data_IF_050430982112
#
_entry.id   IF_050430982112
#
_cell.length_a   1.000
_cell.length_b   1.000
_cell.length_c   1.000
_cell.angle_alpha   90.00
_cell.angle_beta   90.00
_cell.angle_gamma   90.00
#
_symmetry.space_group_name_H-M   'P 1'
#
loop_
_entity.id
_entity.type
_entity.pdbx_description
1 polymer ?
#
# COMPACT_ATOMS: atom_id res chain seq x y z
N UNK A 1 -23.88 -18.00 -46.80
CA UNK A 1 -24.46 -19.06 -45.73
C UNK A 1 -23.45 -18.92 -44.61
N UNK A 2 -24.24 -18.42 -43.65
CA UNK A 2 -23.25 -18.63 -42.03
C UNK A 2 -22.26 -17.13 -41.95
N UNK A 3 -23.04 -16.43 -41.48
CA UNK A 3 -22.19 -14.98 -40.90
C UNK A 3 -22.07 -15.36 -39.51
N UNK A 4 -20.56 -14.96 -39.38
CA UNK A 4 -20.07 -14.79 -37.89
C UNK A 4 -19.75 -13.41 -37.23
N UNK A 5 -20.58 -13.26 -36.16
CA UNK A 5 -20.53 -11.55 -36.22
C UNK A 5 -19.77 -11.40 -35.08
N UNK A 6 -18.05 -10.00 -35.35
CA UNK A 6 -17.75 -10.07 -34.16
C UNK A 6 -17.99 -9.45 -33.45
N UNK A 7 -17.82 -9.57 -32.09
CA UNK A 7 -18.30 -8.81 -30.90
C UNK A 7 -17.07 -7.60 -30.78
N UNK A 8 -17.99 -6.38 -30.78
CA UNK A 8 -17.56 -5.42 -30.98
C UNK A 8 -16.30 -5.21 -28.84
N UNK A 9 -15.63 -4.98 -28.38
CA UNK A 9 -15.05 -4.44 -27.79
C UNK A 9 -15.33 -2.93 -26.60
N UNK A 10 -16.34 -3.04 -26.34
CA UNK A 10 -16.69 -1.63 -25.42
C UNK A 10 -15.99 -1.93 -24.13
N UNK A 11 -15.08 -0.78 -23.85
CA UNK A 11 -14.51 -0.23 -22.59
C UNK A 11 -15.86 0.14 -21.64
N UNK A 12 -16.15 -0.61 -20.78
CA UNK A 12 -16.92 -0.55 -19.69
C UNK A 12 -16.31 0.09 -18.94
N UNK A 13 -17.57 1.00 -17.82
CA UNK A 13 -17.02 1.34 -16.62
C UNK A 13 -16.90 -0.09 -15.77
N UNK A 14 -16.12 -0.57 -14.82
CA UNK A 14 -16.38 -2.12 -13.61
C UNK A 14 -17.45 -1.44 -13.17
N UNK A 15 -18.43 -0.40 -12.85
CA UNK A 15 -18.98 -0.47 -11.76
C UNK A 15 -21.12 -0.50 -12.63
N UNK A 16 -20.50 -0.38 -13.90
CA UNK A 16 -22.12 -0.83 -15.11
C UNK A 16 -21.76 -2.27 -14.94
N UNK A 17 -20.99 -3.44 -14.98
CA UNK A 17 -20.72 -4.60 -15.30
C UNK A 17 -21.49 -5.47 -13.80
N UNK A 18 -20.56 -4.76 -12.46
CA UNK A 18 -21.67 -4.82 -11.54
C UNK A 18 -22.93 -4.84 -11.29
N UNK A 19 -23.32 -3.55 -11.40
CA UNK A 19 -24.89 -3.37 -11.56
C UNK A 19 -25.55 -4.42 -12.42
N UNK A 20 -24.87 -5.04 -13.34
CA UNK A 20 -25.99 -5.52 -14.42
C UNK A 20 -26.09 -7.54 -13.53
N UNK A 21 -24.46 -7.56 -12.92
CA UNK A 21 -25.10 -9.20 -12.20
C UNK A 21 -26.12 -9.34 -11.13
N UNK A 22 -25.88 -7.93 -10.60
CA UNK A 22 -27.08 -8.25 -9.21
C UNK A 22 -28.68 -7.65 -9.67
N UNK A 23 -29.10 -7.38 -10.70
CA UNK A 23 -30.71 -7.39 -11.78
C UNK A 23 -30.54 -8.53 -12.49
N UNK A 24 -29.55 -9.69 -12.64
CA UNK A 24 -30.15 -11.16 -12.76
C UNK A 24 -31.10 -11.67 -12.38
N UNK A 25 -32.26 -12.14 -13.23
CA UNK A 25 -33.36 -12.85 -12.44
C UNK A 25 -33.25 -13.76 -12.38
N UNK A 26 -32.07 -14.44 -12.40
CA UNK A 26 -31.17 -15.87 -11.77
C UNK A 26 -30.70 -15.69 -10.61
N UNK A 27 -30.49 -14.65 -9.84
CA UNK A 27 -29.62 -14.09 -8.81
C UNK A 27 -29.87 -15.19 -7.73
N UNK A 28 -31.02 -15.02 -7.34
CA UNK A 28 -31.55 -16.02 -6.01
C UNK A 28 -31.22 -17.33 -6.28
N UNK A 29 -31.38 -17.59 -7.97
CA UNK A 29 -30.84 -19.37 -7.92
C UNK A 29 -29.55 -19.74 -7.55
N UNK A 30 -28.93 -18.46 -8.38
CA UNK A 30 -27.70 -19.23 -8.43
C UNK A 30 -26.91 -19.01 -6.78
N UNK A 31 -27.37 -18.22 -6.04
CA UNK A 31 -26.82 -18.15 -4.78
C UNK A 31 -27.72 -19.35 -3.67
N UNK A 32 -28.98 -19.79 -4.26
CA UNK A 32 -29.09 -21.20 -3.56
C UNK A 32 -28.47 -22.07 -3.77
N UNK A 33 -28.07 -22.50 -4.75
CA UNK A 33 -27.38 -23.35 -5.90
C UNK A 33 -26.12 -23.23 -5.14
N UNK A 34 -25.17 -22.42 -4.45
CA UNK A 34 -24.16 -21.79 -3.84
C UNK A 34 -23.56 -22.71 -2.12
N UNK A 35 -22.77 -23.54 -1.51
CA UNK A 35 -22.65 -24.04 -0.36
C UNK A 35 -22.51 -22.45 0.78
N UNK A 36 -21.92 -21.72 -0.39
CA UNK A 36 -21.09 -20.73 0.74
C UNK A 36 -22.07 -19.34 0.76
N UNK A 37 -23.15 -19.39 -0.25
CA UNK A 37 -24.22 -18.37 -0.12
C UNK A 37 -25.82 -19.12 0.50
N UNK A 38 -26.14 -20.27 0.10
CA UNK A 38 -27.59 -20.54 0.51
C UNK A 38 -27.69 -20.42 1.92
N UNK A 39 -26.45 -20.13 3.05
CA UNK A 39 -26.70 -19.87 4.52
C UNK A 39 -27.46 -18.78 4.59
N UNK A 40 -26.71 -17.97 3.73
CA UNK A 40 -27.27 -16.19 3.96
C UNK A 40 -28.41 -16.14 3.33
N UNK A 41 -29.44 -17.35 2.33
CA UNK A 41 -30.67 -16.62 2.43
C UNK A 41 -31.47 -16.97 3.09
N UNK A 42 -31.16 -17.67 4.23
CA UNK A 42 -32.08 -17.68 5.73
C UNK A 42 -32.37 -16.70 6.54
N UNK A 43 -31.41 -15.79 6.38
CA UNK A 43 -31.61 -14.48 6.89
C UNK A 43 -32.12 -13.48 6.48
N UNK A 44 -33.32 -12.92 6.76
CA UNK A 44 -34.19 -11.85 6.12
C UNK A 44 -33.54 -10.51 6.32
N UNK A 45 -32.39 -10.11 7.02
CA UNK A 45 -32.38 -8.94 7.22
C UNK A 45 -31.34 -9.31 6.25
N UNK A 46 -30.79 -10.02 5.71
CA UNK A 46 -29.70 -10.21 4.92
C UNK A 46 -30.60 -10.23 2.72
N UNK A 47 -32.06 -10.56 2.84
CA UNK A 47 -32.99 -10.94 1.62
C UNK A 47 -33.03 -9.37 1.51
N UNK A 48 -33.39 -8.15 2.75
CA UNK A 48 -33.72 -6.99 2.66
C UNK A 48 -32.53 -6.19 2.31
N UNK A 49 -31.53 -6.63 2.61
CA UNK A 49 -30.49 -5.91 1.53
C UNK A 49 -29.89 -6.32 0.80
N UNK A 50 -30.25 -7.33 -0.14
CA UNK A 50 -29.89 -7.91 -1.46
C UNK A 50 -30.96 -7.05 -2.23
N UNK A 51 -32.38 -6.44 -1.90
CA UNK A 51 -33.76 -6.23 -2.72
C UNK A 51 -32.86 -4.81 -2.57
N UNK A 52 -32.28 -4.01 -1.66
CA UNK A 52 -32.05 -2.46 -1.64
C UNK A 52 -31.04 -2.44 -2.73
N UNK A 53 -30.32 -3.29 -2.72
CA UNK A 53 -29.00 -3.48 -4.04
C UNK A 53 -29.50 -3.65 -5.56
N UNK A 54 -30.34 -4.47 -5.25
CA UNK A 54 -30.89 -4.57 -6.77
C UNK A 54 -31.65 -3.14 -7.22
N UNK A 55 -32.37 -2.09 -5.79
CA UNK A 55 -32.94 -1.13 -6.48
C UNK A 55 -32.34 -0.13 -7.04
N UNK A 56 -30.70 -0.09 -6.06
CA UNK A 56 -29.64 1.23 -6.47
C UNK A 56 -28.40 0.19 -6.66
N UNK A 57 -27.74 -0.42 -7.04
CA UNK A 57 -26.72 -1.13 -7.69
C UNK A 57 -25.47 -0.18 -7.17
N UNK A 58 -26.10 1.02 -7.70
CA UNK A 58 -24.27 2.32 -7.14
C UNK A 58 -24.67 2.47 -5.57
N UNK A 59 -25.19 2.05 -5.01
CA UNK A 59 -25.22 2.17 -3.33
C UNK A 59 -23.45 2.00 -2.80
N UNK A 60 -23.15 2.95 -1.77
CA UNK A 60 -21.80 2.61 -1.24
C UNK A 60 -21.97 1.45 -0.39
N UNK A 61 -23.13 0.74 -0.01
CA UNK A 61 -23.40 -0.10 0.97
C UNK A 61 -23.11 -1.53 0.38
N UNK A 62 -23.18 -1.52 -0.86
CA UNK A 62 -22.42 -2.78 -1.40
C UNK A 62 -21.22 -3.32 -1.09
N UNK A 63 -20.14 -2.39 -0.40
CA UNK A 63 -18.83 -3.22 -0.41
C UNK A 63 -19.02 -3.04 1.63
N UNK A 64 -20.20 -2.69 2.18
CA UNK A 64 -20.15 -2.36 3.62
C UNK A 64 -20.53 -3.50 4.29
N UNK A 65 -21.07 -4.45 4.11
CA UNK A 65 -21.46 -5.83 4.76
C UNK A 65 -20.83 -6.91 4.13
N UNK A 66 -19.95 -8.04 4.86
CA UNK A 66 -19.14 -8.64 4.33
C UNK A 66 -20.09 -10.22 3.73
N UNK A 67 -20.57 -9.75 3.56
CA UNK A 67 -21.77 -11.01 3.56
C UNK A 67 -21.98 -10.84 1.96
N UNK A 68 -22.19 -9.51 1.19
CA UNK A 68 -22.46 -9.03 0.13
C UNK A 68 -21.40 -9.37 -1.05
N UNK A 69 -19.67 -9.34 -0.20
CA UNK A 69 -18.49 -9.08 -1.01
C UNK A 69 -18.79 -11.13 -0.67
N UNK A 70 -19.08 -11.91 -0.01
CA UNK A 70 -19.23 -13.44 -0.37
C UNK A 70 -20.52 -13.59 -1.18
N UNK A 71 -21.22 -12.87 -2.07
CA UNK A 71 -21.75 -12.80 -2.94
C UNK A 71 -21.26 -12.08 -4.07
N UNK A 72 -20.64 -11.42 -4.33
CA UNK A 72 -19.71 -11.06 -5.13
C UNK A 72 -18.92 -11.74 -6.15
N UNK A 73 -17.82 -12.45 -4.66
CA UNK A 73 -17.03 -13.71 -5.06
C UNK A 73 -17.42 -15.00 -5.56
N UNK A 74 -18.86 -15.03 -5.48
CA UNK A 74 -19.54 -16.23 -5.99
C UNK A 74 -20.13 -15.76 -7.56
N UNK A 75 -20.56 -14.90 -7.65
CA UNK A 75 -20.86 -13.87 -9.17
C UNK A 75 -19.62 -13.68 -9.96
N UNK A 76 -18.49 -13.17 -9.32
CA UNK A 76 -17.44 -13.25 -10.14
C UNK A 76 -16.60 -14.63 -10.37
N UNK A 77 -17.20 -15.31 -9.72
CA UNK A 77 -16.32 -16.73 -9.88
C UNK A 77 -15.07 -16.79 -9.33
N UNK A 78 -15.02 -15.97 -8.39
CA UNK A 78 -13.31 -15.83 -7.38
C UNK A 78 -13.48 -16.15 -6.03
N UNK A 79 -13.06 -16.84 -5.88
CA UNK A 79 -13.56 -17.75 -4.40
C UNK A 79 -12.39 -16.34 -3.32
N UNK A 80 -13.31 -15.18 -2.83
CA UNK A 80 -12.84 -14.63 -1.90
C UNK A 80 -13.13 -14.86 -0.58
N UNK A 81 -11.79 -15.64 0.39
CA UNK A 81 -11.76 -15.91 1.84
C UNK A 81 -11.93 -14.41 2.26
N UNK A 82 -13.10 -14.17 3.25
CA UNK A 82 -12.98 -13.07 4.09
C UNK A 82 -12.46 -13.70 5.03
N UNK A 83 -11.69 -13.21 6.07
CA UNK A 83 -11.49 -13.39 7.56
C UNK A 83 -12.44 -12.54 8.48
N UNK A 84 -13.15 -13.42 9.48
CA UNK A 84 -13.57 -12.42 10.21
C UNK A 84 -12.36 -11.44 10.98
N UNK A 85 -12.79 -10.18 10.86
CA UNK A 85 -12.35 -9.02 11.51
C UNK A 85 -12.92 -8.80 12.49
N UNK A 86 -12.99 -9.49 14.03
CA UNK A 86 -13.98 -8.69 15.12
C UNK A 86 -12.51 -8.87 15.87
N UNK A 87 -12.60 -7.13 16.30
CA UNK A 87 -11.76 -6.30 17.40
C UNK A 87 -10.54 -6.25 17.35
N UNK A 88 -10.07 -4.72 17.87
CA UNK A 88 -9.30 -4.42 18.05
C UNK A 88 -8.49 -4.49 19.12
N UNK A 89 -6.98 -4.80 18.61
CA UNK A 89 -5.92 -5.00 20.02
C UNK A 89 -4.63 -4.19 19.57
N UNK A 90 -3.92 -3.28 20.89
CA UNK A 90 -2.87 -2.67 20.43
C UNK A 90 -1.83 -3.55 19.60
N UNK A 91 -0.87 -2.00 19.29
CA UNK A 91 0.33 -3.47 19.11
C UNK A 91 1.60 -3.51 20.06
N UNK A 92 2.19 -4.66 20.08
CA UNK A 92 3.36 -5.11 20.47
C UNK A 92 3.09 -5.71 21.66
N UNK A 93 2.30 -6.90 22.07
CA UNK A 93 2.20 -8.03 23.12
C UNK A 93 2.55 -9.21 22.12
N UNK A 94 3.70 -10.01 22.03
CA UNK A 94 4.15 -11.54 21.51
C UNK A 94 3.27 -12.43 23.08
N UNK A 95 1.98 -12.46 23.13
CA UNK A 95 1.35 -13.24 23.99
C UNK A 95 2.19 -14.87 23.99
N UNK A 96 3.13 -14.73 24.99
CA UNK A 96 3.99 -16.51 25.01
C UNK A 96 2.97 -17.41 25.74
N UNK A 97 1.92 -16.88 25.87
CA UNK A 97 1.14 -17.69 27.22
C UNK A 97 0.15 -18.95 26.56
N UNK A 98 0.53 -19.09 25.61
CA UNK A 98 -0.68 -20.20 24.72
C UNK A 98 0.58 -21.37 24.83
N UNK A 99 0.73 -21.97 26.15
CA UNK A 99 1.14 -23.01 26.08
C UNK A 99 0.44 -24.00 27.13
N UNK A 100 -0.70 -23.79 27.21
CA UNK A 100 -1.92 -24.65 27.97
C UNK A 100 -2.77 -24.57 26.91
N UNK A 101 -2.55 -26.49 26.78
CA UNK A 101 -3.96 -26.93 26.89
C UNK A 101 -4.43 -27.25 25.55
N UNK A 102 -4.41 -28.81 25.10
CA UNK A 102 -5.40 -29.15 25.25
C UNK A 102 -5.59 -30.26 26.10
N UNK A 103 -6.99 -29.75 26.37
CA UNK A 103 -8.11 -30.15 27.04
C UNK A 103 -9.50 -30.07 26.55
N UNK A 104 -10.06 -31.01 26.76
CA UNK A 104 -11.71 -31.03 27.21
C UNK A 104 -12.44 -30.70 25.55
N UNK A 105 -12.94 -31.65 25.06
CA UNK A 105 -14.14 -32.15 24.30
C UNK A 105 -15.04 -32.43 25.56
N UNK A 106 -16.20 -31.32 25.38
CA UNK A 106 -17.28 -31.78 26.49
C UNK A 106 -17.84 -33.11 26.23
N UNK A 107 -18.27 -33.66 26.89
CA UNK A 107 -18.63 -34.77 26.69
C UNK A 107 -20.47 -34.63 26.31
N UNK A 108 -21.01 -35.20 25.55
CA UNK A 108 -22.56 -35.28 24.86
C UNK A 108 -23.25 -35.72 25.94
N UNK A 109 -24.74 -35.52 26.61
CA UNK A 109 -25.37 -36.47 27.56
C UNK A 109 -25.45 -37.37 27.09
N UNK A 110 -25.40 -38.92 27.98
CA UNK A 110 -26.22 -40.12 27.88
C UNK A 110 -27.01 -40.69 27.37
N UNK A 111 -26.87 -41.38 26.30
CA UNK A 111 -28.26 -41.89 26.27
C UNK A 111 -28.10 -43.06 27.27
N UNK A 112 -29.09 -43.61 28.00
CA UNK A 112 -29.58 -44.70 28.41
C UNK A 112 -29.29 -45.99 28.37
N UNK A 113 -28.83 -46.78 28.81
CA UNK A 113 -28.11 -48.20 28.48
C UNK A 113 -28.76 -49.11 29.30
N UNK A 114 -29.17 -50.29 28.60
CA UNK A 114 -29.98 -51.08 29.97
C UNK A 114 -29.05 -51.78 30.63
N UNK A 115 -29.16 -52.32 31.73
CA UNK A 115 -28.40 -52.77 32.79
C UNK A 115 -28.02 -53.83 32.68
N UNK A 116 -27.19 -54.20 32.39
CA UNK A 116 -26.03 -55.55 32.28
C UNK A 116 -25.59 -55.81 33.81
N UNK A 117 -25.26 -57.44 34.07
CA UNK A 117 -24.93 -57.71 35.05
C UNK A 117 -23.75 -57.09 35.43
N UNK A 118 -23.68 -57.64 36.70
CA UNK A 118 -21.83 -57.38 37.64
C UNK A 118 -21.50 -58.67 37.32
N UNK A 119 -19.99 -58.45 37.38
CA UNK A 119 -18.72 -59.24 36.71
C UNK A 119 -18.25 -59.03 38.31
N UNK A 120 -17.37 -60.37 38.46
CA UNK A 120 -16.85 -60.33 39.64
C UNK A 120 -15.74 -59.89 39.86
N UNK A 121 -14.83 -59.36 40.77
CA UNK A 121 -13.36 -58.42 40.87
C UNK A 121 -12.33 -59.26 39.77
N UNK A 122 -12.06 -59.27 38.80
CA UNK A 122 -10.54 -59.07 38.58
C UNK A 122 -9.25 -59.16 38.96
N UNK A 123 -8.65 -59.76 39.31
CA UNK A 123 -7.04 -59.35 39.82
C UNK A 123 -6.81 -58.16 39.34
N UNK A 124 -6.13 -56.76 39.77
CA UNK A 124 -5.22 -56.36 39.88
C UNK A 124 -4.39 -56.48 39.23
N UNK A 125 -3.87 -55.97 37.42
CA UNK A 125 -2.99 -56.60 36.50
C UNK A 125 -1.89 -55.30 37.14
N UNK A 126 -0.97 -56.45 38.08
CA UNK A 126 0.65 -56.78 38.22
C UNK A 126 1.48 -55.39 37.61
N UNK A 127 1.48 -54.67 38.41
CA UNK A 127 2.64 -53.33 38.04
C UNK A 127 3.62 -53.80 37.24
N UNK A 128 4.20 -53.97 36.08
CA UNK A 128 5.43 -54.66 35.31
C UNK A 128 6.39 -53.56 35.96
N UNK A 129 7.87 -54.21 36.85
CA UNK A 129 8.69 -53.50 37.28
C UNK A 129 8.89 -51.98 36.41
N UNK A 130 8.43 -50.65 36.68
CA UNK A 130 9.13 -49.82 35.95
C UNK A 130 10.43 -49.42 35.80
N UNK A 131 11.27 -49.65 34.75
CA UNK A 131 12.18 -49.30 34.70
C UNK A 131 12.82 -48.71 35.16
N UNK A 132 14.37 -48.84 35.82
CA UNK A 132 14.75 -47.90 36.78
C UNK A 132 15.34 -46.67 36.26
N UNK A 133 15.35 -46.58 34.92
CA UNK A 133 15.71 -45.74 33.59
C UNK A 133 14.83 -44.52 33.24
N UNK A 134 13.91 -45.42 32.99
CA UNK A 134 12.21 -44.66 32.84
C UNK A 134 12.37 -43.84 34.24
N UNK A 135 11.70 -44.11 35.39
CA UNK A 135 11.66 -43.77 36.53
C UNK A 135 12.92 -42.40 36.85
N UNK A 136 13.99 -42.23 36.63
CA UNK A 136 15.23 -41.41 36.69
C UNK A 136 14.54 -40.26 35.88
N UNK A 137 14.22 -40.06 34.46
CA UNK A 137 14.35 -39.64 33.54
C UNK A 137 13.01 -38.87 33.73
N UNK A 138 11.63 -39.72 34.30
CA UNK A 138 10.60 -38.55 34.61
C UNK A 138 10.78 -37.88 35.97
N UNK A 139 11.94 -37.94 36.72
CA UNK A 139 11.80 -37.37 38.04
C UNK A 139 13.10 -36.05 37.05
N UNK A 140 13.57 -37.01 36.52
CA UNK A 140 14.70 -35.37 36.11
C UNK A 140 13.71 -34.42 34.99
N UNK A 141 12.97 -34.42 34.33
CA UNK A 141 11.86 -33.91 33.81
C UNK A 141 11.13 -33.53 34.25
N UNK A 142 10.05 -33.59 35.35
CA UNK A 142 9.83 -32.86 36.53
C UNK A 142 10.54 -31.52 37.38
N UNK A 143 12.00 -32.02 37.45
CA UNK A 143 12.73 -30.77 38.18
C UNK A 143 13.04 -29.94 36.89
N UNK A 144 13.15 -30.40 35.91
CA UNK A 144 13.18 -29.02 34.92
C UNK A 144 11.89 -28.66 34.31
N UNK A 145 10.48 -29.22 34.40
CA UNK A 145 10.05 -28.45 34.32
C UNK A 145 9.69 -27.31 35.63
N UNK A 146 9.60 -27.84 36.80
CA UNK A 146 9.68 -26.68 37.94
C UNK A 146 10.79 -25.95 37.66
N UNK A 147 11.51 -25.75 37.15
CA UNK A 147 12.44 -24.76 37.10
C UNK A 147 11.95 -23.65 35.51
N UNK A 148 11.50 -24.62 34.72
CA UNK A 148 10.98 -24.04 33.17
C UNK A 148 9.49 -22.79 33.83
N UNK A 149 9.06 -23.44 34.99
CA UNK A 149 7.92 -22.40 35.34
C UNK A 149 8.44 -21.39 36.11
N UNK A 150 9.62 -21.66 37.34
CA UNK A 150 9.75 -20.59 37.56
C UNK A 150 10.39 -19.44 36.78
N UNK A 151 11.56 -20.11 35.62
CA UNK A 151 11.72 -19.17 34.78
C UNK A 151 10.47 -18.24 33.89
N UNK A 152 9.29 -19.05 33.68
CA UNK A 152 8.51 -17.89 33.49
C UNK A 152 7.67 -17.28 34.01
N UNK A 153 7.54 -17.45 35.26
CA UNK A 153 7.44 -16.57 36.69
C UNK A 153 8.38 -15.33 36.25
N UNK A 154 9.41 -15.20 36.55
CA UNK A 154 10.71 -14.30 36.45
C UNK A 154 10.32 -13.85 35.24
N UNK A 155 10.25 -14.15 34.20
CA UNK A 155 9.96 -14.14 32.78
C UNK A 155 8.55 -12.74 32.54
N UNK A 156 7.69 -13.25 33.30
CA UNK A 156 6.44 -12.61 33.53
C UNK A 156 6.55 -11.04 34.33
N UNK A 157 7.66 -11.40 35.35
CA UNK A 157 7.98 -9.69 36.37
C UNK A 157 8.79 -9.21 35.44
N UNK A 158 9.39 -9.79 34.29
CA UNK A 158 10.88 -8.85 33.25
C UNK A 158 12.09 -9.17 34.12
N UNK A 159 12.06 -9.74 34.90
CA UNK A 159 13.85 -10.91 35.92
C UNK A 159 14.23 -11.43 34.82
N UNK A 160 14.82 -10.73 33.61
CA UNK A 160 15.57 -11.41 32.31
C UNK A 160 16.97 -12.52 32.83
N UNK A 161 17.18 -11.89 33.61
CA UNK A 161 18.22 -12.58 34.15
C UNK A 161 18.46 -14.33 34.51
N UNK A 162 17.53 -13.84 36.16
CA UNK A 162 16.51 -15.09 36.53
C UNK A 162 15.81 -16.05 36.16
N UNK A 163 15.49 -16.07 34.94
CA UNK A 163 14.36 -16.39 33.75
C UNK A 163 15.83 -16.87 33.18
N UNK A 164 16.60 -16.45 32.66
CA UNK A 164 17.84 -17.28 31.88
C UNK A 164 18.44 -18.43 32.75
N UNK A 165 18.67 -17.97 33.71
CA UNK A 165 19.62 -19.06 34.75
C UNK A 165 18.40 -20.19 34.96
N UNK A 166 17.34 -19.78 35.07
CA UNK A 166 16.28 -21.13 35.42
C UNK A 166 16.00 -21.54 34.12
N UNK A 167 15.79 -21.25 32.72
CA UNK A 167 15.57 -21.86 31.50
C UNK A 167 17.19 -22.46 31.30
N UNK A 168 18.00 -22.02 31.24
CA UNK A 168 19.49 -22.28 31.44
C UNK A 168 19.06 -24.05 32.27
N UNK A 169 19.43 -24.34 33.58
CA UNK A 169 18.97 -25.15 34.39
C UNK A 169 18.05 -26.20 34.19
N UNK A 170 17.05 -25.49 33.79
CA UNK A 170 16.30 -26.63 33.12
C UNK A 170 16.21 -27.48 32.10
N UNK A 171 17.20 -26.62 30.79
CA UNK A 171 17.69 -27.51 29.72
C UNK A 171 19.14 -28.61 30.47
N UNK A 172 19.99 -27.82 31.29
CA UNK A 172 20.78 -29.34 32.28
C UNK A 172 20.15 -30.45 32.37
N UNK A 173 19.08 -30.41 33.25
CA UNK A 173 18.14 -31.28 34.08
C UNK A 173 18.01 -32.34 33.09
N UNK A 174 16.93 -31.62 31.97
CA UNK A 174 16.58 -32.33 30.52
C UNK A 174 16.63 -31.79 29.73
N UNK A 175 16.58 -32.28 28.57
CA UNK A 175 16.94 -31.78 26.93
C UNK A 175 15.15 -32.13 26.67
N UNK A 176 14.89 -30.81 26.50
CA UNK A 176 13.61 -29.93 25.86
C UNK A 176 14.01 -29.01 25.11
N UNK A 177 13.69 -28.91 24.31
CA UNK A 177 13.91 -27.63 22.77
C UNK A 177 12.69 -26.64 23.41
N UNK A 178 11.96 -27.07 24.28
CA UNK A 178 11.09 -26.00 24.60
C UNK A 178 11.82 -24.81 25.46
N UNK A 179 12.87 -25.42 26.56
CA UNK A 179 13.59 -24.87 27.16
C UNK A 179 14.23 -24.15 26.92
N UNK A 180 15.17 -23.96 25.58
CA UNK A 180 15.75 -23.28 24.66
C UNK A 180 15.39 -22.30 24.07
N UNK A 181 13.99 -22.49 23.66
CA UNK A 181 13.40 -21.81 23.06
C UNK A 181 12.94 -20.14 23.79
N UNK A 182 12.54 -20.60 25.09
CA UNK A 182 12.16 -20.25 26.62
C UNK A 182 13.37 -19.35 26.92
N UNK A 183 14.37 -19.92 26.86
CA UNK A 183 15.87 -19.35 26.85
C UNK A 183 16.07 -17.94 26.33
N UNK A 184 15.91 -18.47 24.68
CA UNK A 184 16.20 -17.44 23.33
C UNK A 184 14.99 -16.20 23.62
N UNK A 185 13.64 -16.75 23.57
CA UNK A 185 12.36 -15.33 24.65
C UNK A 185 13.24 -14.60 25.02
N UNK A 186 13.98 -15.10 26.40
CA UNK A 186 14.46 -14.69 27.56
C UNK A 186 15.44 -13.53 27.23
N UNK A 187 16.42 -14.51 26.61
CA UNK A 187 17.74 -13.56 25.64
C UNK A 187 17.26 -12.38 25.10
N UNK A 188 16.06 -12.36 24.10
CA UNK A 188 15.30 -11.59 22.79
C UNK A 188 15.00 -10.28 23.96
N UNK A 189 14.25 -10.15 25.00
CA UNK A 189 13.52 -9.14 25.81
C UNK A 189 14.42 -8.21 26.65
N UNK A 190 15.39 -9.12 27.20
CA UNK A 190 16.84 -8.73 27.49
C UNK A 190 17.71 -7.59 26.97
N UNK A 191 17.16 -7.94 25.45
CA UNK A 191 18.29 -7.21 23.82
C UNK A 191 19.50 -7.78 23.98
N UNK A 192 19.87 -9.00 24.53
CA UNK A 192 20.55 -10.26 23.96
C UNK A 192 20.42 -10.92 22.84
N UNK A 193 20.42 -9.68 21.46
CA UNK A 193 20.36 -10.92 20.25
C UNK A 193 21.18 -11.90 20.01
N UNK A 194 22.05 -11.86 20.10
CA UNK A 194 22.96 -12.73 20.10
C UNK A 194 22.86 -13.91 20.41
N UNK A 195 22.59 -13.87 22.09
CA UNK A 195 22.55 -15.11 22.87
C UNK A 195 20.95 -15.54 22.52
N UNK A 196 19.97 -14.96 22.04
CA UNK A 196 19.14 -15.28 21.19
C UNK A 196 19.14 -16.31 20.49
N UNK A 197 19.76 -15.65 18.99
CA UNK A 197 20.37 -16.91 18.13
C UNK A 197 21.35 -17.91 18.21
N UNK A 198 21.82 -17.72 19.48
CA UNK A 198 22.92 -19.01 19.49
C UNK A 198 21.78 -20.47 20.33
N UNK A 199 21.05 -19.55 21.40
CA UNK A 199 19.70 -20.52 22.26
C UNK A 199 18.99 -21.25 21.25
N UNK A 200 18.40 -20.17 20.10
CA UNK A 200 17.43 -20.75 19.23
C UNK A 200 18.00 -21.75 18.36
N UNK A 201 19.41 -21.52 17.68
CA UNK A 201 20.13 -22.27 16.69
C UNK A 201 20.51 -23.64 17.01
N UNK A 202 20.51 -23.50 18.86
CA UNK A 202 21.01 -24.94 19.31
C UNK A 202 19.47 -25.45 19.33
N UNK A 203 18.41 -24.88 19.50
CA UNK A 203 16.98 -25.66 19.32
C UNK A 203 16.44 -26.32 18.36
N UNK A 204 17.15 -25.52 17.32
CA UNK A 204 17.08 -26.21 16.04
C UNK A 204 17.40 -27.41 15.81
N UNK A 205 19.43 -27.41 16.27
CA UNK A 205 19.82 -28.60 16.27
C UNK A 205 19.34 -29.99 17.19
N UNK A 206 19.27 -29.35 18.16
CA UNK A 206 18.82 -30.53 18.89
C UNK A 206 17.45 -31.37 18.71
N UNK A 207 16.76 -30.28 17.99
CA UNK A 207 15.11 -30.38 17.78
C UNK A 207 15.22 -31.30 16.51
N UNK A 208 16.32 -31.16 15.03
CA UNK A 208 15.82 -31.91 14.05
C UNK A 208 16.61 -33.61 15.35
N UNK A 209 17.57 -33.85 15.68
CA UNK A 209 18.42 -35.49 16.32
C UNK A 209 16.76 -35.52 16.63
N UNK A 210 16.58 -35.19 17.98
CA UNK A 210 15.00 -36.11 18.68
C UNK A 210 13.78 -35.99 17.67
N UNK A 211 13.91 -34.98 16.48
CA UNK A 211 12.51 -35.40 15.55
C UNK A 211 11.74 -34.46 16.45
N UNK A 212 11.46 -33.54 17.16
CA UNK A 212 10.58 -32.76 17.80
C UNK A 212 9.89 -32.28 16.48
N UNK A 213 8.36 -31.60 17.50
CA UNK A 213 7.73 -30.81 16.42
C UNK A 213 8.10 -29.92 15.91
N UNK A 214 8.10 -29.85 14.58
CA UNK A 214 8.01 -28.78 13.72
C UNK A 214 7.53 -27.52 13.77
N UNK A 215 6.44 -27.21 14.68
CA UNK A 215 5.71 -26.05 15.47
C UNK A 215 7.10 -25.46 15.97
N UNK A 216 7.49 -26.07 16.91
CA UNK A 216 8.78 -25.91 17.83
C UNK A 216 10.01 -25.34 17.12
N UNK A 217 10.42 -25.90 16.01
CA UNK A 217 11.42 -25.23 15.57
C UNK A 217 11.12 -24.52 14.66
N UNK A 218 9.76 -24.20 13.69
CA UNK A 218 9.40 -22.98 13.10
C UNK A 218 9.34 -21.75 13.84
N UNK A 219 8.98 -21.70 15.62
CA UNK A 219 9.20 -21.04 16.55
C UNK A 219 10.71 -20.35 17.04
N UNK A 220 11.58 -21.39 17.19
CA UNK A 220 13.15 -20.89 16.97
C UNK A 220 13.70 -20.20 15.87
N UNK A 221 12.86 -20.72 14.46
CA UNK A 221 13.99 -20.01 13.48
C UNK A 221 12.95 -18.36 13.05
N UNK A 222 11.93 -18.58 13.29
CA UNK A 222 10.99 -16.87 13.50
C UNK A 222 11.65 -16.12 14.68
N UNK A 223 11.70 -16.51 15.53
CA UNK A 223 12.58 -15.89 16.16
C UNK A 223 13.96 -15.54 16.25
N UNK A 224 15.39 -15.94 15.77
CA UNK A 224 16.19 -16.06 14.89
C UNK A 224 16.28 -14.83 13.81
N UNK A 225 15.19 -14.60 13.32
CA UNK A 225 14.77 -13.95 12.01
C UNK A 225 14.43 -12.67 12.71
N UNK A 226 13.82 -12.80 14.18
CA UNK A 226 13.49 -11.40 14.58
C UNK A 226 15.01 -11.17 15.27
N UNK A 227 15.44 -11.42 15.76
CA UNK A 227 16.78 -11.26 16.54
C UNK A 227 17.66 -10.73 15.57
N UNK A 228 17.75 -11.35 14.29
CA UNK A 228 18.23 -10.42 12.93
C UNK A 228 18.31 -9.03 12.25
N UNK A 229 16.38 -9.49 12.78
CA UNK A 229 16.45 -7.73 12.16
C UNK A 229 16.42 -6.71 13.39
N UNK A 230 16.72 -7.10 14.51
CA UNK A 230 16.83 -6.14 15.10
C UNK A 230 18.43 -5.70 15.38
N UNK A 231 19.44 -6.60 15.16
CA UNK A 231 21.08 -6.38 14.51
C UNK A 231 20.85 -5.48 13.40
N UNK A 232 19.72 -5.32 12.48
CA UNK A 232 19.81 -4.68 11.20
C UNK A 232 20.01 -5.69 9.95
N UNK A 233 20.59 -7.45 10.35
CA UNK A 233 20.96 -8.26 9.45
C UNK A 233 19.51 -8.71 8.83
N UNK A 234 18.86 -7.32 7.84
CA UNK A 234 18.00 -8.39 7.33
C UNK A 234 17.80 -9.41 6.73
N UNK A 235 19.34 -9.87 5.96
CA UNK A 235 19.43 -11.22 5.09
C UNK A 235 19.09 -12.29 6.01
N UNK A 236 20.07 -12.25 7.21
CA UNK A 236 20.10 -13.43 7.61
C UNK A 236 18.27 -13.94 8.14
N UNK A 237 17.78 -12.68 8.51
CA UNK A 237 16.41 -12.44 9.25
C UNK A 237 15.56 -13.28 8.25
N UNK A 238 15.40 -12.77 6.77
CA UNK A 238 15.10 -12.96 5.64
C UNK A 238 15.17 -14.61 5.82
N UNK A 239 16.23 -15.03 5.65
CA UNK A 239 16.25 -17.03 5.41
C UNK A 239 16.09 -17.54 6.68
N UNK A 240 16.07 -16.58 8.09
CA UNK A 240 15.46 -17.46 8.99
C UNK A 240 13.84 -18.00 8.49
N UNK A 241 13.13 -16.05 8.69
CA UNK A 241 11.95 -16.16 8.16
C UNK A 241 11.30 -17.63 7.36
N UNK A 242 12.15 -17.87 6.11
CA UNK A 242 11.70 -18.68 5.46
C UNK A 242 11.45 -19.67 5.87
N UNK A 243 12.93 -20.32 6.66
CA UNK A 243 12.82 -21.38 7.08
C UNK A 243 11.85 -21.64 8.09
N UNK A 244 11.54 -20.83 9.12
CA UNK A 244 10.30 -20.90 10.15
C UNK A 244 8.93 -21.27 9.30
N UNK A 245 8.57 -20.41 7.91
CA UNK A 245 7.43 -20.99 7.00
C UNK A 245 7.91 -22.16 6.12
N UNK A 246 8.83 -22.64 6.07
CA UNK A 246 9.20 -23.98 5.42
C UNK A 246 8.73 -24.89 6.66
N UNK A 247 8.61 -25.28 8.00
CA UNK A 247 9.02 -25.97 8.72
C UNK A 247 6.80 -25.87 9.33
N UNK A 248 6.91 -24.79 9.29
CA UNK A 248 5.16 -24.39 10.09
C UNK A 248 5.07 -22.89 8.94
N UNK A 249 4.01 -22.77 8.66
CA UNK A 249 2.78 -21.43 7.62
C UNK A 249 2.59 -21.12 8.64
N UNK A 250 2.49 -19.88 9.20
CA UNK A 250 1.85 -19.14 10.20
C UNK A 250 1.62 -17.36 9.32
N UNK A 251 0.59 -17.00 9.40
CA UNK A 251 0.55 -15.49 8.85
C UNK A 251 1.05 -14.28 9.43
N UNK A 252 1.60 -14.84 10.52
CA UNK A 252 2.29 -13.89 11.70
C UNK A 252 4.32 -13.68 10.99
N UNK A 253 4.54 -15.09 10.91
CA UNK A 253 5.91 -15.03 10.39
C UNK A 253 5.50 -14.32 9.02
N UNK A 254 4.85 -14.54 8.00
CA UNK A 254 4.63 -14.04 7.10
C UNK A 254 4.57 -12.52 6.65
N UNK A 255 3.92 -11.80 7.81
CA UNK A 255 3.42 -10.51 8.13
C UNK A 255 5.06 -9.74 8.45
N UNK A 256 6.12 -10.62 9.15
CA UNK A 256 7.57 -10.36 9.19
C UNK A 256 8.22 -10.38 7.98
N UNK A 257 8.88 -11.74 7.42
CA UNK A 257 9.11 -11.77 6.42
C UNK A 257 8.96 -10.22 5.46
N UNK A 258 7.58 -9.72 5.08
CA UNK A 258 7.25 -9.44 4.37
C UNK A 258 8.29 -7.36 4.51
N UNK A 259 7.91 -7.17 5.86
CA UNK A 259 8.16 -6.06 6.60
C UNK A 259 10.07 -6.30 6.75
N UNK A 260 10.46 -6.96 6.96
CA UNK A 260 11.79 -7.57 6.54
C UNK A 260 12.53 -7.82 5.11
N UNK A 261 12.16 -8.11 4.28
CA UNK A 261 11.89 -7.99 2.92
C UNK A 261 11.78 -6.06 2.88
N UNK A 262 11.03 -5.28 3.10
CA UNK A 262 10.53 -4.07 2.60
C UNK A 262 11.58 -3.24 3.49
N UNK A 263 12.11 -3.41 4.69
CA UNK A 263 13.28 -2.87 5.36
C UNK A 263 14.58 -3.20 4.84
N UNK A 264 15.10 -4.27 4.55
CA UNK A 264 15.90 -4.61 3.72
C UNK A 264 16.35 -3.52 2.46
N UNK A 265 14.90 -3.44 1.81
CA UNK A 265 15.00 -2.65 0.55
C UNK A 265 15.09 -1.02 0.78
N UNK A 266 14.64 -1.00 2.16
CA UNK A 266 14.65 1.05 2.59
C UNK A 266 15.98 0.93 2.75
N UNK A 267 16.80 0.08 3.67
CA UNK A 267 18.14 0.43 4.26
C UNK A 267 18.65 0.29 3.12
N UNK A 268 18.64 -0.71 2.15
CA UNK A 268 19.64 -0.64 0.97
C UNK A 268 19.32 0.81 -0.08
N UNK A 269 18.15 1.67 -0.08
CA UNK A 269 18.01 2.78 -0.70
C UNK A 269 18.65 3.59 0.09
N UNK A 270 18.60 3.77 1.57
CA UNK A 270 19.00 4.88 2.67
C UNK A 270 20.57 4.76 2.33
N UNK A 271 21.01 3.40 2.41
CA UNK A 271 22.69 3.30 2.22
C UNK A 271 23.43 3.69 0.13
N UNK A 272 22.60 4.07 -0.21
CA UNK A 272 23.01 4.40 -1.83
C UNK A 272 22.91 5.91 -1.59
N UNK A 273 22.38 6.62 -0.79
CA UNK A 273 22.52 8.09 -0.83
C UNK A 273 23.63 8.38 -0.43
N UNK A 274 24.08 9.56 -1.71
CA UNK A 274 25.27 9.79 -1.57
C UNK A 274 25.12 11.08 -2.27
N UNK A 275 25.30 12.73 -1.37
CA UNK A 275 25.33 14.13 -2.48
C UNK A 275 25.98 14.29 -3.52
N UNK A 276 27.56 13.97 -2.72
CA UNK A 276 28.37 14.19 -4.32
C UNK A 276 28.71 13.31 -4.79
N UNK A 277 28.01 11.80 -4.81
CA UNK A 277 28.09 11.02 -6.52
C UNK A 277 26.92 11.81 -6.79
N UNK A 278 25.63 12.54 -6.70
CA UNK A 278 24.36 12.65 -6.87
C UNK A 278 24.73 14.36 -8.23
N UNK A 279 25.96 14.93 -7.20
CA UNK A 279 26.14 16.01 -7.96
C UNK A 279 27.33 15.91 -9.35
N UNK A 280 28.24 14.75 -9.21
CA UNK A 280 28.57 13.93 -10.41
C UNK A 280 28.14 13.70 -10.95
N UNK A 281 26.31 12.85 -11.01
CA UNK A 281 25.94 12.51 -12.02
C UNK A 281 24.96 13.56 -12.71
N UNK A 282 24.78 14.56 -11.61
CA UNK A 282 23.84 15.77 -12.32
C UNK A 282 24.46 16.49 -13.36
N UNK A 283 26.23 16.50 -13.16
CA UNK A 283 27.23 17.17 -14.14
C UNK A 283 27.32 16.30 -15.28
N UNK A 284 27.23 15.30 -15.18
CA UNK A 284 27.02 14.37 -16.44
C UNK A 284 25.98 14.07 -17.24
N UNK A 285 24.92 14.20 -16.65
CA UNK A 285 23.57 14.20 -17.04
C UNK A 285 23.88 15.89 -17.40
N UNK A 286 24.49 17.53 -17.20
CA UNK A 286 23.96 18.23 -18.07
C UNK A 286 24.96 18.29 -19.24
N UNK A 287 26.09 17.75 -19.10
CA UNK A 287 27.09 17.45 -20.19
C UNK A 287 26.57 16.62 -21.37
N UNK A 288 25.92 15.40 -21.10
CA UNK A 288 24.82 15.02 -22.18
C UNK A 288 24.04 15.26 -22.62
N UNK A 289 23.20 16.37 -22.16
CA UNK A 289 21.90 17.21 -22.19
C UNK A 289 22.46 18.18 -23.71
N UNK A 290 23.65 18.73 -23.23
CA UNK A 290 24.27 19.75 -24.04
C UNK A 290 24.93 18.99 -25.70
N UNK A 291 24.62 17.62 -25.05
CA UNK A 291 25.78 16.81 -26.34
C UNK A 291 24.43 16.72 -27.06
N UNK A 292 23.07 16.65 -26.71
CA UNK A 292 22.52 16.15 -27.36
C UNK A 292 21.81 14.86 -27.33
N UNK A 293 22.64 13.74 -26.27
CA UNK A 293 22.32 12.54 -26.03
C UNK A 293 21.43 12.69 -24.65
N UNK A 294 20.10 12.77 -25.24
CA UNK A 294 19.06 12.70 -24.10
C UNK A 294 18.47 11.35 -23.48
N UNK A 295 18.72 10.27 -23.91
CA UNK A 295 19.03 8.90 -23.05
C UNK A 295 20.15 8.88 -22.15
N UNK A 296 21.01 8.99 -22.48
CA UNK A 296 22.07 9.32 -21.65
C UNK A 296 22.20 10.88 -20.61
N UNK A 297 21.59 11.50 -20.73
CA UNK A 297 21.18 12.48 -19.64
C UNK A 297 20.28 12.17 -19.13
N UNK A 298 18.94 11.48 -19.38
CA UNK A 298 17.71 10.28 -18.66
C UNK A 298 18.62 9.62 -17.77
N UNK A 299 19.06 9.14 -17.94
CA UNK A 299 20.40 7.94 -16.87
C UNK A 299 21.04 8.47 -16.11
N UNK A 300 21.51 9.61 -16.47
CA UNK A 300 22.66 10.21 -15.39
C UNK A 300 21.39 11.11 -14.51
N UNK A 301 20.78 11.65 -14.78
CA UNK A 301 19.39 12.00 -14.06
C UNK A 301 18.71 11.23 -13.30
N UNK A 302 18.62 10.20 -13.41
CA UNK A 302 17.94 9.27 -12.83
C UNK A 302 19.24 8.22 -11.65
N UNK A 303 20.47 8.59 -11.87
CA UNK A 303 21.05 8.35 -11.24
C UNK A 303 21.25 9.10 -10.14
N UNK A 304 21.39 10.30 -9.98
CA UNK A 304 21.43 11.83 -9.54
C UNK A 304 20.08 11.59 -8.74
N UNK A 305 19.04 10.91 -9.00
CA UNK A 305 17.65 10.96 -8.28
C UNK A 305 17.74 9.90 -7.11
N UNK A 306 18.51 8.85 -7.38
CA UNK A 306 18.83 7.65 -6.84
C UNK A 306 19.80 7.84 -5.59
N UNK A 307 20.56 8.82 -5.68
CA UNK A 307 21.65 9.47 -5.06
C UNK A 307 21.03 10.29 -3.80
N UNK A 308 20.23 11.18 -4.66
CA UNK A 308 19.71 12.38 -3.62
C UNK A 308 17.70 12.47 -4.14
N UNK A 309 17.10 11.51 -3.80
CA UNK A 309 16.02 11.62 -3.87
C UNK A 309 15.08 12.58 -3.12
N UNK A 310 15.52 13.45 -2.44
CA UNK A 310 15.20 14.48 -1.68
C UNK A 310 15.04 15.95 -2.67
N UNK A 311 16.16 15.67 -3.36
CA UNK A 311 16.54 16.95 -4.29
C UNK A 311 15.86 17.22 -5.33
N UNK A 312 15.02 18.12 -5.68
CA UNK A 312 13.79 18.75 -6.63
C UNK A 312 14.67 18.52 -8.04
N UNK A 313 15.97 19.14 -7.97
CA UNK A 313 16.69 19.41 -9.29
C UNK A 313 16.77 18.30 -10.29
N UNK A 314 17.22 17.04 -9.71
CA UNK A 314 17.54 16.06 -10.54
C UNK A 314 15.75 15.43 -11.02
N UNK A 315 14.98 15.40 -10.40
CA UNK A 315 13.37 15.39 -11.38
C UNK A 315 13.53 16.29 -12.15
N UNK A 316 13.56 17.78 -12.39
CA UNK A 316 12.85 18.95 -12.93
C UNK A 316 14.06 18.65 -14.82
N UNK A 317 15.74 18.18 -13.93
CA UNK A 317 16.66 18.05 -15.22
C UNK A 317 16.14 16.91 -16.32
N UNK A 318 15.87 16.00 -15.48
CA UNK A 318 15.20 14.57 -16.15
C UNK A 318 13.93 15.25 -17.30
N UNK A 319 12.92 15.32 -16.17
CA UNK A 319 11.56 16.26 -17.07
C UNK A 319 12.38 17.03 -18.40
N UNK A 320 13.12 17.43 -18.17
CA UNK A 320 13.75 18.26 -19.46
C UNK A 320 14.21 17.59 -20.47
N UNK A 321 14.89 16.87 -20.42
CA UNK A 321 15.26 15.41 -21.16
C UNK A 321 13.64 14.95 -22.07
N UNK A 322 12.89 14.88 -20.67
CA UNK A 322 12.12 13.80 -21.41
C UNK A 322 11.10 14.60 -22.31
N UNK A 323 11.10 16.15 -22.37
CA UNK A 323 10.48 17.08 -22.83
C UNK A 323 11.07 17.00 -24.21
N UNK A 324 12.55 16.75 -24.35
CA UNK A 324 13.18 16.58 -25.82
C UNK A 324 13.05 15.02 -26.11
N UNK A 325 12.60 14.66 -25.75
CA UNK A 325 12.48 13.27 -26.02
C UNK A 325 10.75 13.15 -26.51
N UNK A 326 9.98 13.89 -26.31
CA UNK A 326 8.76 14.18 -26.44
C UNK A 326 7.93 13.14 -25.54
N UNK A 327 8.61 12.76 -24.23
CA UNK A 327 8.17 12.06 -23.15
C UNK A 327 7.56 12.41 -22.72
N UNK A 328 6.16 13.31 -22.86
CA UNK A 328 5.48 14.21 -22.01
C UNK A 328 4.72 13.93 -20.67
N UNK A 329 4.31 12.80 -20.74
CA UNK A 329 3.76 12.15 -19.04
C UNK A 329 4.62 11.93 -18.14
N UNK A 330 6.03 11.58 -18.59
CA UNK A 330 7.09 11.26 -17.47
C UNK A 330 7.38 12.64 -17.40
N UNK A 331 7.79 13.18 -18.37
CA UNK A 331 8.18 14.89 -18.22
C UNK A 331 7.04 15.50 -16.85
N UNK A 332 5.92 15.36 -17.17
CA UNK A 332 5.11 16.21 -16.29
C UNK A 332 5.09 15.06 -15.07
N UNK A 333 5.06 13.59 -14.66
CA UNK A 333 5.54 13.18 -13.36
C UNK A 333 6.98 13.19 -12.16
N UNK A 334 7.87 13.63 -13.10
CA UNK A 334 8.90 14.32 -12.69
C UNK A 334 8.65 16.11 -12.59
N UNK A 335 8.24 16.78 -12.82
CA UNK A 335 8.12 17.87 -12.70
C UNK A 335 7.28 17.90 -11.37
N UNK A 336 5.71 17.28 -11.15
CA UNK A 336 5.40 16.89 -10.12
C UNK A 336 5.57 16.71 -8.96
N UNK A 337 6.61 15.78 -9.23
CA UNK A 337 7.20 15.29 -7.93
C UNK A 337 8.53 16.40 -7.63
N UNK A 338 9.17 16.96 -8.51
CA UNK A 338 9.94 18.49 -7.92
C UNK A 338 9.44 19.31 -7.25
N UNK A 339 7.77 19.43 -7.94
CA UNK A 339 7.00 20.40 -7.08
C UNK A 339 6.69 19.92 -5.68
N UNK A 340 6.07 18.77 -5.61
CA UNK A 340 6.02 17.62 -4.22
C UNK A 340 7.48 17.96 -3.52
N UNK A 341 8.74 17.84 -3.50
CA UNK A 341 9.50 17.95 -3.03
C UNK A 341 10.07 19.57 -2.63
N UNK A 342 9.90 20.28 -3.73
CA UNK A 342 10.23 21.56 -3.22
C UNK A 342 9.23 22.77 -4.21
N UNK A 343 8.05 23.24 -3.38
CA UNK A 343 7.14 23.99 -3.76
C UNK A 343 7.72 25.16 -4.09
N UNK A 344 8.38 25.59 -3.60
CA UNK A 344 9.19 27.25 -4.65
C UNK A 344 10.24 26.92 -5.28
N UNK A 345 10.19 25.48 -6.35
CA UNK A 345 11.41 25.31 -7.20
C UNK A 345 10.75 25.87 -8.32
N UNK A 346 10.75 27.05 -8.96
CA UNK A 346 10.65 27.41 -10.18
C UNK A 346 10.94 26.80 -11.58
N UNK A 347 12.00 25.81 -11.54
CA UNK A 347 11.99 25.57 -12.58
C UNK A 347 11.13 24.13 -13.65
N UNK A 348 10.68 23.62 -12.16
CA UNK A 348 9.45 22.92 -12.26
C UNK A 348 8.44 23.01 -12.67
N UNK A 349 8.28 23.92 -12.52
CA UNK A 349 6.71 24.74 -12.91
C UNK A 349 6.84 25.28 -14.22
N UNK A 350 7.98 25.67 -14.70
CA UNK A 350 8.06 26.29 -15.86
C UNK A 350 8.19 24.95 -17.02
N UNK A 351 9.04 24.01 -16.85
CA UNK A 351 9.04 22.82 -17.24
C UNK A 351 7.36 21.89 -17.44
N UNK A 352 6.81 21.94 -16.54
CA UNK A 352 4.95 21.24 -16.48
C UNK A 352 4.48 22.61 -17.86
N UNK A 353 4.85 23.49 -17.86
CA UNK A 353 4.09 24.05 -18.87
C UNK A 353 4.79 24.18 -20.38
N UNK A 354 6.12 23.64 -20.50
CA UNK A 354 6.41 22.95 -21.65
C UNK A 354 6.15 21.91 -21.53
N UNK A 355 5.59 21.20 -21.10
CA UNK A 355 5.44 19.47 -21.09
C UNK A 355 3.50 19.71 -21.89
N UNK A 356 3.39 20.22 -20.85
CA UNK A 356 1.54 20.79 -21.95
C UNK A 356 1.58 20.94 -23.06
N UNK A 357 2.41 22.24 -22.77
CA UNK A 357 2.70 23.08 -24.66
C UNK A 357 3.22 21.48 -25.88
N UNK A 358 3.88 20.40 -25.23
CA UNK A 358 4.36 20.02 -26.44
C UNK A 358 3.31 18.89 -26.19
N UNK A 359 2.35 18.76 -25.17
CA UNK A 359 0.71 17.95 -25.82
C UNK A 359 -0.07 18.79 -26.11
N UNK A 360 0.25 19.61 -26.85
CA UNK A 360 -0.65 20.41 -27.64
C UNK A 360 -2.15 21.11 -26.36
N UNK A 361 -1.65 20.49 -25.32
CA UNK A 361 -2.85 20.81 -23.72
C UNK A 361 -2.17 22.57 -23.38
N UNK A 362 -2.81 23.44 -24.31
CA UNK A 362 -2.38 24.46 -24.42
C UNK A 362 -3.13 25.82 -23.22
N UNK A 363 -4.42 25.45 -22.76
CA UNK A 363 -4.86 25.83 -21.78
C UNK A 363 -3.70 25.39 -20.40
N UNK A 364 -3.82 24.58 -20.07
CA UNK A 364 -2.89 23.75 -19.21
C UNK A 364 -1.87 23.98 -19.01
N UNK A 365 -0.81 25.08 -19.50
CA UNK A 365 0.23 25.26 -20.26
C UNK A 365 0.54 26.84 -19.88
N UNK A 366 -0.82 27.52 -20.19
CA UNK A 366 -1.04 28.86 -19.28
C UNK A 366 -1.37 28.58 -17.90
N UNK A 367 -2.40 27.84 -17.55
CA UNK A 367 -2.86 27.65 -16.09
C UNK A 367 -1.32 27.80 -15.33
N UNK A 368 -0.20 26.35 -15.64
CA UNK A 368 1.13 26.04 -15.20
C UNK A 368 2.29 27.41 -15.12
N UNK A 369 1.95 28.44 -16.26
CA UNK A 369 2.60 29.42 -16.39
C UNK A 369 2.17 30.37 -15.31
N UNK A 370 0.81 30.78 -15.20
CA UNK A 370 0.34 31.47 -14.32
C UNK A 370 0.59 30.85 -12.80
N UNK A 371 0.13 29.48 -12.49
CA UNK A 371 0.94 29.13 -11.17
C UNK A 371 2.64 29.84 -11.17
N UNK A 372 3.63 29.50 -11.85
CA UNK A 372 4.63 29.82 -12.07
C UNK A 372 5.07 31.15 -11.83
N UNK A 373 4.30 32.13 -11.99
CA UNK A 373 4.55 33.90 -12.15
C UNK A 373 4.07 34.11 -10.80
N UNK A 374 3.05 33.32 -9.66
CA UNK A 374 2.70 33.72 -8.43
C UNK A 374 4.05 33.08 -8.04
N UNK A 375 4.59 31.65 -8.14
CA UNK A 375 6.30 31.15 -7.17
C UNK A 375 6.85 31.82 -7.72
N UNK A 376 7.02 32.91 -8.92
CA UNK A 376 8.69 33.31 -8.86
C UNK A 376 7.92 34.83 -8.45
N UNK A 377 7.11 35.62 -8.42
CA UNK A 377 7.01 36.82 -7.33
C UNK A 377 6.93 36.60 -5.95
N UNK A 378 6.31 35.72 -5.80
CA UNK A 378 6.22 35.43 -4.16
C UNK A 378 8.01 35.00 -3.52
N UNK A 379 8.37 34.08 -4.32
CA UNK A 379 9.90 33.88 -3.77
C UNK A 379 11.27 33.69 -4.45
N UNK A 380 11.41 34.36 -5.68
CA UNK A 380 12.07 35.10 -6.47
C UNK A 380 12.22 36.32 -6.95
N UNK A 381 11.08 37.02 -6.18
CA UNK A 381 11.28 38.63 -6.61
C UNK A 381 11.02 38.74 -8.22
N UNK A 382 10.56 37.90 -8.83
CA UNK A 382 9.93 38.04 -10.57
C UNK A 382 11.45 37.51 -11.19
N UNK A 383 12.36 37.20 -10.59
CA UNK A 383 13.72 36.99 -11.53
C UNK A 383 13.52 35.89 -13.12
N UNK A 384 12.57 35.15 -12.78
CA UNK A 384 12.31 34.19 -14.19
C UNK A 384 10.76 34.85 -15.17
N UNK A 385 10.55 35.68 -14.97
CA UNK A 385 9.13 36.31 -15.07
C UNK A 385 9.61 36.59 -16.82
N UNK A 386 10.30 36.65 -17.62
CA UNK A 386 10.78 36.64 -18.83
C UNK A 386 10.54 35.50 -19.78
N UNK A 387 10.98 34.19 -19.18
CA UNK A 387 11.27 33.33 -19.53
C UNK A 387 9.49 32.70 -19.46
N UNK A 388 8.69 32.63 -18.22
CA UNK A 388 7.59 32.49 -18.01
C UNK A 388 6.43 33.28 -19.26
N UNK A 389 6.68 34.10 -19.08
CA UNK A 389 6.05 35.30 -20.15
C UNK A 389 6.54 34.97 -21.87
N UNK A 390 7.45 34.29 -22.09
CA UNK A 390 7.95 33.70 -23.59
C UNK A 390 6.99 32.36 -23.53
N UNK A 391 7.02 31.48 -22.47
CA UNK A 391 6.61 30.16 -22.78
C UNK A 391 4.39 30.68 -22.54
N UNK A 392 4.31 31.28 -21.71
CA UNK A 392 3.05 32.03 -21.78
C UNK A 392 2.24 32.25 -23.26
N UNK A 393 3.22 33.30 -23.80
CA UNK A 393 2.64 33.99 -24.94
C UNK A 393 2.91 32.72 -26.17
N UNK A 394 3.63 32.11 -26.11
CA UNK A 394 4.06 30.80 -27.06
C UNK A 394 2.72 29.84 -27.00
N UNK A 395 2.21 29.69 -25.91
CA UNK A 395 1.01 29.04 -25.61
C UNK A 395 -0.80 29.61 -26.04
N UNK A 396 -0.13 31.20 -25.79
CA UNK A 396 -1.52 31.89 -26.30
C UNK A 396 -1.83 31.85 -27.87
N UNK A 397 -0.72 31.85 -28.39
CA UNK A 397 -0.19 31.69 -29.91
C UNK A 397 -0.60 30.84 -30.42
N UNK A 398 -0.18 29.59 -29.93
CA UNK A 398 -0.73 28.28 -30.35
C UNK A 398 -2.11 28.20 -30.41
N UNK A 399 -3.04 28.31 -29.07
CA UNK A 399 -3.93 27.71 -28.86
C UNK A 399 -5.03 28.76 -29.98
N UNK A 400 -4.56 30.04 -30.27
CA UNK A 400 -5.30 30.87 -31.36
C UNK A 400 -5.38 30.72 -32.60
N UNK A 401 -3.55 29.86 -32.68
CA UNK A 401 -3.88 29.10 -34.67
C UNK A 401 -4.01 28.15 -34.85
N UNK A 402 -4.43 27.41 -33.29
CA UNK A 402 -5.10 25.79 -33.27
C UNK A 402 -6.34 25.96 -33.52
N UNK A 403 -7.51 27.14 -33.39
CA UNK A 403 -8.91 27.99 -33.00
C UNK A 403 -8.76 28.79 -34.24
N UNK A 404 -8.17 29.00 -35.44
CA UNK A 404 -8.12 29.98 -36.22
C UNK A 404 -9.54 29.41 -37.58
N UNK A 405 -9.42 28.15 -37.60
CA UNK A 405 -10.33 27.25 -38.58
C UNK A 405 -11.55 26.44 -37.81
N UNK A 406 -11.69 26.83 -36.27
CA UNK A 406 -12.98 26.33 -35.98
C UNK A 406 -14.34 26.67 -36.36
N UNK A 407 -15.19 26.55 -36.52
CA UNK A 407 -16.73 26.56 -36.41
C UNK A 407 -17.34 27.33 -35.04
N UNK A 408 -18.10 28.19 -35.44
CA UNK A 408 -19.02 29.03 -34.31
C UNK A 408 -19.84 27.81 -33.46
N UNK A 409 -19.98 26.95 -33.93
CA UNK A 409 -20.78 25.70 -33.49
C UNK A 409 -19.83 24.86 -32.87
N UNK A 410 -18.76 24.52 -32.89
CA UNK A 410 -17.26 23.87 -32.19
C UNK A 410 -17.08 24.61 -31.10
N UNK A 411 -17.04 26.05 -31.32
CA UNK A 411 -16.69 26.82 -30.58
C UNK A 411 -17.49 26.95 -29.42
N UNK A 412 -18.97 26.47 -29.53
CA UNK A 412 -20.29 26.66 -29.02
C UNK A 412 -19.90 24.90 -27.92
N UNK A 413 -19.66 23.87 -29.14
CA UNK A 413 -19.72 23.00 -28.25
C UNK A 413 -18.71 22.50 -27.20
N UNK A 414 -17.48 22.93 -27.31
CA UNK A 414 -16.19 22.96 -26.56
C UNK A 414 -16.42 24.07 -25.27
N UNK A 415 -16.89 24.68 -25.56
CA UNK A 415 -17.11 26.05 -24.59
C UNK A 415 -18.64 25.21 -23.24
N UNK A 416 -19.46 25.03 -24.00
CA UNK A 416 -20.75 24.12 -23.08
C UNK A 416 -20.07 22.71 -22.25
N UNK A 417 -18.74 22.15 -22.48
CA UNK A 417 -18.02 21.45 -22.36
C UNK A 417 -17.21 21.74 -20.75
N UNK A 418 -16.97 22.86 -21.14
CA UNK A 418 -15.89 23.29 -19.27
C UNK A 418 -16.97 24.05 -18.56
N UNK A 419 -16.84 23.35 -17.94
CA UNK A 419 -17.58 23.88 -16.48
C UNK A 419 -17.22 25.47 -15.90
N UNK A 420 -15.94 25.32 -15.80
CA UNK A 420 -15.03 27.21 -15.12
C UNK A 420 -15.89 28.02 -16.23
N UNK A 421 -15.95 27.68 -17.57
CA UNK A 421 -16.10 28.98 -18.25
C UNK A 421 -17.36 29.07 -18.72
N UNK A 422 -18.11 27.96 -18.25
CA UNK A 422 -20.13 28.12 -18.11
C UNK A 422 -20.38 28.83 -16.55
N UNK A 423 -19.49 28.97 -15.81
CA UNK A 423 -19.68 29.64 -14.24
C UNK A 423 -18.75 31.02 -14.65
N UNK A 424 -17.98 31.49 -15.22
CA UNK A 424 -17.85 32.28 -15.73
C UNK A 424 -18.03 33.37 -16.57
N UNK A 425 -19.40 32.85 -17.91
CA UNK A 425 -20.47 32.83 -18.59
C UNK A 425 -21.49 33.18 -17.66
N UNK A 426 -21.51 32.56 -16.96
CA UNK A 426 -23.17 33.13 -15.70
C UNK A 426 -23.09 33.77 -14.74
N UNK A 427 -21.62 34.30 -14.61
CA UNK A 427 -21.60 35.43 -13.57
C UNK A 427 -22.28 36.88 -14.22
N UNK A 428 -23.28 37.15 -13.15
CA UNK A 428 -24.03 38.75 -13.77
C UNK A 428 -22.56 39.93 -13.98
N UNK A 429 -22.07 39.62 -13.22
CA UNK A 429 -20.86 41.11 -13.35
C UNK A 429 -20.10 40.60 -13.88
N UNK A 430 -19.30 39.52 -14.54
CA UNK A 430 -18.88 39.40 -15.73
C UNK A 430 -19.38 39.71 -16.77
N UNK A 431 -20.99 39.17 -16.90
CA UNK A 431 -21.73 39.66 -18.13
C UNK A 431 -21.66 41.29 -18.03
N UNK A 432 -21.75 41.88 -17.13
CA UNK A 432 -21.94 43.57 -16.86
C UNK A 432 -20.73 44.70 -17.56
N UNK A 433 -19.67 43.12 -17.61
CA UNK A 433 -17.99 43.92 -17.44
C UNK A 433 -17.55 43.41 -18.87
N UNK A 434 -18.35 42.66 -19.75
CA UNK A 434 -18.02 41.81 -21.22
C UNK A 434 -19.12 42.91 -21.96
N UNK A 435 -20.12 43.37 -21.76
CA UNK A 435 -21.87 44.24 -22.01
C UNK A 435 -20.66 45.68 -21.91
N UNK A 436 -20.16 46.34 -21.31
CA UNK A 436 -19.54 47.15 -21.10
C UNK A 436 -18.27 47.23 -22.24
N UNK A 437 -17.71 46.22 -22.38
CA UNK A 437 -16.74 45.96 -22.89
C UNK A 437 -17.00 46.08 -24.69
N UNK A 438 -18.08 45.30 -24.79
CA UNK A 438 -18.37 46.09 -26.36
C UNK A 438 -18.54 47.24 -26.86
N UNK A 439 -19.32 48.29 -26.05
CA UNK A 439 -19.72 49.39 -26.36
C UNK A 439 -18.03 50.94 -26.30
N UNK A 440 -17.46 49.88 -24.68
CA UNK A 440 -16.18 50.88 -24.45
C UNK A 440 -15.17 49.95 -24.18
N UNK A 441 -14.30 49.46 -25.36
CA UNK A 441 -13.47 48.53 -24.96
C UNK A 441 -12.15 49.24 -24.25
N UNK A 442 -12.15 50.55 -23.72
CA UNK A 442 -11.54 51.41 -22.87
C UNK A 442 -11.42 50.68 -21.46
N UNK A 443 -12.97 50.55 -21.00
CA UNK A 443 -13.07 50.04 -19.45
C UNK A 443 -12.96 48.63 -19.56
N UNK A 444 -12.80 47.61 -20.19
CA UNK A 444 -11.61 46.37 -19.81
C UNK A 444 -10.98 46.29 -19.46
N UNK A 445 -9.81 47.57 -19.91
CA UNK A 445 -8.63 47.58 -19.18
C UNK A 445 -8.75 48.20 -17.35
N UNK A 446 -9.75 49.63 -17.49
CA UNK A 446 -9.69 49.18 -15.82
C UNK A 446 -10.38 48.04 -15.28
N UNK A 447 -11.77 47.42 -15.60
CA UNK A 447 -12.05 46.54 -14.53
C UNK A 447 -10.65 45.39 -14.53
N UNK A 448 -9.89 45.13 -15.69
CA UNK A 448 -8.53 44.08 -15.50
C UNK A 448 -7.37 44.40 -14.72
N UNK A 449 -7.80 46.23 -13.80
CA UNK A 449 -6.27 46.36 -12.56
C UNK A 449 -7.45 45.37 -11.08
N UNK A 450 -8.72 45.10 -11.66
CA UNK A 450 -9.17 44.00 -9.89
C UNK A 450 -8.29 42.28 -10.79
N UNK A 451 -7.56 41.97 -9.92
CA UNK A 451 -6.61 40.57 -10.45
C UNK A 451 -7.82 39.61 -10.44
N UNK A 452 -8.91 39.27 -9.98
CA UNK A 452 -9.92 38.59 -9.93
C UNK A 452 -10.53 38.54 -11.63
N UNK A 453 -10.91 39.58 -11.58
CA UNK A 453 -11.33 40.13 -12.89
C UNK A 453 -10.77 39.69 -14.20
N UNK A 454 -9.18 40.06 -14.11
CA UNK A 454 -8.25 39.66 -14.90
C UNK A 454 -8.22 38.68 -15.42
N UNK A 455 -8.13 37.43 -14.02
CA UNK A 455 -7.96 35.74 -14.38
C UNK A 455 -8.92 35.61 -15.01
N UNK A 456 -10.33 36.09 -14.73
CA UNK A 456 -11.91 35.43 -15.68
C UNK A 456 -11.55 35.93 -16.63
N UNK A 457 -11.58 37.00 -17.52
CA UNK A 457 -10.96 37.93 -18.63
C UNK A 457 -9.84 36.98 -19.27
N UNK A 458 -9.26 36.73 -18.66
CA UNK A 458 -7.58 36.04 -19.47
C UNK A 458 -8.45 34.37 -19.68
N UNK A 459 -8.89 34.08 -18.66
CA UNK A 459 -9.61 32.93 -19.53
C UNK A 459 -10.64 32.41 -20.55
N UNK A 460 -11.54 33.66 -20.81
CA UNK A 460 -12.40 34.02 -21.27
C UNK A 460 -12.10 34.16 -22.75
N UNK A 461 -10.52 35.34 -22.89
CA UNK A 461 -9.83 35.01 -24.07
C UNK A 461 -8.96 33.76 -24.57
N UNK A 462 -8.25 32.79 -23.29
CA UNK A 462 -8.00 31.39 -23.40
C UNK A 462 -9.18 30.56 -24.36
N UNK A 463 -10.03 31.09 -23.56
CA UNK A 463 -11.19 29.77 -23.90
C UNK A 463 -11.69 30.43 -25.52
N UNK A 464 -11.40 31.84 -25.78
CA UNK A 464 -12.16 32.28 -27.92
C UNK A 464 -13.28 32.73 -27.28
N UNK A 465 -14.02 32.74 -26.13
CA UNK A 465 -14.96 33.84 -26.18
C UNK A 465 -14.90 35.34 -26.48
N UNK A 466 -13.64 36.02 -25.66
CA UNK A 466 -13.16 37.07 -25.97
C UNK A 466 -12.41 37.01 -27.13
N UNK A 467 -12.60 37.87 -28.80
CA UNK A 467 -12.08 37.91 -29.74
C UNK A 467 -10.84 39.60 -29.93
N UNK A 468 -9.78 39.65 -29.29
CA UNK A 468 -8.93 40.83 -29.01
C UNK A 468 -8.76 41.13 -30.22
N UNK A 469 -8.98 42.10 -30.79
CA UNK A 469 -8.95 42.92 -32.53
C UNK A 469 -7.76 42.49 -32.80
N UNK A 470 -6.80 42.16 -33.76
CA UNK A 470 -5.98 42.55 -34.30
C UNK A 470 -6.09 44.15 -35.08
#
# INVERSE_FOLDING_TARGET
MEQETGGAGGSGDPMGGLAQMFQDPKLLEKLAGNPKTSGLLADPSFIAKLQQIQQNPSSPDLFSDPRMLQVLGVLMGVDLQMRDSAEGMPEGAVDLTNDTEMADAMPEPPRPQPKAKVPEPQPEPEQEPEDDEALEKKKAKEAADKEKALGTENYKKRNFDEAIAHYTKAWELFKDITYLNNLGAANFEKGDYQACIDACTKAVEEGREIYADFKIIAKSYARIGSAYEKLGDYDHAIENYKHSLTEHRTPDVNAKLRAAEKNKLESSRLAYIDPAKAEEAREEGNKKFKEMDMPGAVAAYTEMIKRAPEDPRGYSNRAAAFVKLLEFPSALEDCNTAIKKDPKFIRAYIRKAQAYFGMRKYSESVDACSEAKIIDQQHHNGANSREIDQQEQKAFTAMYSARENETEEQTRERLSKDPEIMTIMGDPVMQAILQQAQTEPAALQEHMKNPDVRAKVQKLIAAGVIRVGR
#
